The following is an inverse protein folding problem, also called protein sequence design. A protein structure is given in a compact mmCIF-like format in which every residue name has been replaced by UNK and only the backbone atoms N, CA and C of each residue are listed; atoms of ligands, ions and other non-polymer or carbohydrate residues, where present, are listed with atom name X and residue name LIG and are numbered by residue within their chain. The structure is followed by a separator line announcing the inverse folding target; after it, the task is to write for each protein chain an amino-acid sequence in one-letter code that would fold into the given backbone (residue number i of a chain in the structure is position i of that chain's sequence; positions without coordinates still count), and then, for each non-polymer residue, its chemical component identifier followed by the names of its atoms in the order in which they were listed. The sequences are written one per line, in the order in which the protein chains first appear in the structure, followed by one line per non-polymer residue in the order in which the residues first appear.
data_IF_889587095798
#
_entry.id   IF_889587095798
#
_cell.length_a   1.000
_cell.length_b   1.000
_cell.length_c   1.000
_cell.angle_alpha   90.00
_cell.angle_beta   90.00
_cell.angle_gamma   90.00
#
_symmetry.space_group_name_H-M   'P 1'
#
loop_
_entity.id
_entity.type
_entity.pdbx_description
1 polymer ?
#
# COMPACT_ATOMS: atom_id res chain seq x y z
N UNK A 1 17.82 -16.89 8.35
CA UNK A 1 18.61 -15.50 8.89
C UNK A 1 20.14 -15.90 9.61
N UNK A 2 20.08 -15.72 10.85
CA UNK A 2 20.88 -15.79 11.93
C UNK A 2 22.26 -16.42 11.48
N UNK A 3 21.66 -17.66 10.76
CA UNK A 3 22.07 -19.00 10.58
C UNK A 3 23.61 -19.04 9.57
N UNK A 4 22.88 -17.91 8.54
CA UNK A 4 24.17 -17.48 7.25
C UNK A 4 24.78 -16.43 7.93
N UNK A 5 26.69 -16.70 7.54
CA UNK A 5 27.23 -15.79 8.59
C UNK A 5 27.24 -14.24 7.42
N UNK A 6 26.77 -14.22 6.38
CA UNK A 6 26.76 -13.06 5.97
C UNK A 6 25.83 -12.13 5.71
N UNK A 7 25.21 -12.45 7.12
CA UNK A 7 23.89 -11.28 7.98
C UNK A 7 24.49 -10.91 9.07
N UNK A 8 25.77 -11.38 9.80
CA UNK A 8 26.54 -11.28 10.91
C UNK A 8 27.78 -10.51 10.69
N UNK A 9 28.04 -9.18 11.45
CA UNK A 9 29.00 -8.66 11.18
C UNK A 9 30.33 -9.50 11.39
N UNK A 10 31.16 -8.75 11.06
CA UNK A 10 32.66 -9.68 10.40
C UNK A 10 33.56 -8.42 11.86
N UNK A 11 34.42 -8.58 11.75
CA UNK A 11 35.32 -8.60 13.10
C UNK A 11 35.58 -6.55 12.75
N UNK A 12 35.03 -6.06 11.79
CA UNK A 12 35.13 -4.22 11.64
C UNK A 12 33.62 -4.06 11.66
N UNK A 13 32.94 -4.69 11.85
CA UNK A 13 31.55 -4.15 12.01
C UNK A 13 30.83 -4.14 11.00
N UNK A 14 31.05 -4.90 9.43
CA UNK A 14 30.45 -4.85 8.51
C UNK A 14 29.84 -5.83 8.00
N UNK A 15 28.50 -5.42 7.02
CA UNK A 15 27.51 -6.56 6.68
C UNK A 15 27.52 -6.42 5.40
N UNK A 16 27.40 -8.21 5.26
CA UNK A 16 27.61 -8.48 3.52
C UNK A 16 26.78 -8.54 3.35
N UNK A 17 25.17 -8.66 3.82
CA UNK A 17 23.84 -8.46 3.40
C UNK A 17 23.20 -7.37 4.17
N UNK A 18 22.42 -6.91 3.83
CA UNK A 18 21.71 -5.95 4.82
C UNK A 18 20.04 -6.10 4.82
N UNK A 19 19.45 -5.35 5.79
CA UNK A 19 18.14 -6.00 5.81
C UNK A 19 17.27 -4.34 6.02
N UNK A 20 16.50 -4.63 5.11
CA UNK A 20 15.67 -3.52 4.71
C UNK A 20 14.21 -4.17 5.30
N UNK A 21 14.03 -3.37 6.56
CA UNK A 21 12.22 -4.01 6.94
C UNK A 21 11.17 -2.32 6.89
N UNK A 22 10.42 -3.18 5.95
CA UNK A 22 9.43 -2.56 5.28
C UNK A 22 8.45 -2.26 6.32
N UNK A 23 7.72 -1.19 7.09
CA UNK A 23 7.11 -0.99 8.10
C UNK A 23 5.99 0.29 7.68
N UNK A 24 4.79 0.41 8.79
CA UNK A 24 3.79 1.05 8.42
C UNK A 24 3.85 2.04 9.50
N UNK A 25 4.20 1.68 10.86
CA UNK A 25 4.34 2.51 11.75
C UNK A 25 5.36 2.29 13.09
N UNK A 26 5.84 3.19 13.85
CA UNK A 26 7.10 2.94 14.71
C UNK A 26 6.99 1.71 16.11
N UNK A 27 5.59 1.62 16.47
CA UNK A 27 5.63 0.01 17.16
C UNK A 27 5.49 -0.87 16.76
N UNK A 28 5.32 -0.85 15.44
CA UNK A 28 5.62 -2.82 14.37
C UNK A 28 7.04 -2.46 13.93
N UNK A 29 7.77 -1.36 13.34
CA UNK A 29 9.54 -1.24 13.36
C UNK A 29 10.16 -1.60 14.99
N UNK A 30 9.66 -1.17 15.63
CA UNK A 30 10.22 -1.59 17.15
C UNK A 30 9.99 -2.89 17.38
N UNK A 31 8.92 -3.49 17.15
CA UNK A 31 9.04 -4.63 17.82
C UNK A 31 9.61 -5.77 16.95
N UNK A 32 9.55 -5.44 15.83
CA UNK A 32 9.84 -6.70 14.60
C UNK A 32 11.46 -6.29 14.69
N UNK A 33 11.87 -5.08 14.87
CA UNK A 33 13.35 -4.85 15.01
C UNK A 33 14.10 -5.48 16.46
N UNK A 34 12.81 -5.46 17.47
CA UNK A 34 13.96 -6.26 18.49
C UNK A 34 13.71 -7.54 18.35
N UNK A 35 12.51 -8.54 17.57
CA UNK A 35 12.57 -10.15 17.20
C UNK A 35 13.94 -10.12 16.17
N UNK A 36 14.29 -9.56 15.55
CA UNK A 36 15.26 -9.72 14.70
C UNK A 36 17.09 -9.07 15.28
N UNK A 37 17.23 -8.38 15.98
CA UNK A 37 18.16 -8.22 17.01
C UNK A 37 18.38 -9.05 18.18
N UNK A 38 17.75 -9.70 18.45
CA UNK A 38 17.71 -11.20 19.83
C UNK A 38 17.88 -12.29 18.75
N UNK A 39 18.01 -11.96 17.19
CA UNK A 39 18.52 -13.30 17.05
C UNK A 39 20.02 -13.24 16.07
N UNK A 40 20.52 -11.36 16.42
CA UNK A 40 21.84 -11.25 15.79
C UNK A 40 21.51 -10.89 14.53
N UNK A 41 20.73 -10.14 14.58
CA UNK A 41 20.26 -10.00 12.71
C UNK A 41 19.99 -7.80 13.39
N UNK A 42 20.71 -7.56 12.33
CA UNK A 42 20.58 -5.94 11.95
C UNK A 42 19.81 -5.63 11.27
N UNK A 43 18.99 -4.16 11.63
CA UNK A 43 18.37 -3.76 10.38
C UNK A 43 19.19 -2.80 10.06
N UNK A 44 19.26 -2.53 8.78
CA UNK A 44 20.09 -1.45 7.99
C UNK A 44 18.80 -0.30 7.39
N UNK A 45 17.70 -0.27 7.54
CA UNK A 45 16.84 0.64 7.04
C UNK A 45 15.38 0.05 7.07
N UNK A 46 15.04 1.03 7.74
CA UNK A 46 13.39 1.25 8.15
C UNK A 46 13.01 2.01 7.09
N UNK A 47 12.25 1.17 6.27
CA UNK A 47 11.33 1.68 5.46
C UNK A 47 9.83 1.89 5.31
N UNK A 48 9.05 3.08 5.49
CA UNK A 48 8.19 3.38 6.15
C UNK A 48 7.66 3.90 5.13
N UNK A 49 6.12 3.47 5.13
CA UNK A 49 5.08 3.50 3.64
C UNK A 49 3.89 3.94 4.04
N UNK A 50 3.26 4.78 3.25
CA UNK A 50 1.97 4.91 3.50
C UNK A 50 1.18 3.56 3.61
N UNK A 51 0.02 3.58 4.55
CA UNK A 51 -0.69 2.54 4.29
C UNK A 51 -1.56 2.38 3.32
N UNK A 52 -2.23 3.37 2.35
CA UNK A 52 -3.12 3.45 1.72
C UNK A 52 -2.84 3.85 0.53
N UNK A 53 -1.95 5.23 0.42
CA UNK A 53 -1.16 6.32 -0.68
C UNK A 53 -0.02 5.29 -1.80
N UNK A 54 0.56 3.85 -1.39
CA UNK A 54 1.49 3.33 -2.04
C UNK A 54 0.59 2.71 -3.17
N UNK A 55 1.42 2.02 -3.97
CA UNK A 55 1.10 0.92 -5.22
C UNK A 55 1.09 -0.58 -4.66
N UNK A 56 0.82 -1.43 -4.99
CA UNK A 56 0.40 -2.92 -4.10
C UNK A 56 -0.54 -2.57 -2.97
N UNK A 57 -0.42 -3.83 -2.23
CA UNK A 57 -1.31 -3.81 -0.96
C UNK A 57 -1.26 -2.32 -0.52
N UNK A 58 -2.68 -2.73 0.09
CA UNK A 58 -3.36 -1.22 1.13
C UNK A 58 -3.44 -1.55 2.49
N UNK A 59 -2.65 -1.39 3.49
CA UNK A 59 -2.93 -2.03 4.82
C UNK A 59 -3.25 -0.82 5.65
N UNK A 60 -4.81 -0.25 5.42
CA UNK A 60 -5.07 0.65 6.10
C UNK A 60 -4.49 0.56 8.02
N UNK A 61 -4.22 1.39 8.73
CA UNK A 61 -3.75 1.47 9.76
C UNK A 61 -5.30 2.06 10.76
N UNK A 62 -5.82 1.67 11.40
CA UNK A 62 -6.61 2.67 12.71
C UNK A 62 -6.77 3.92 12.28
N UNK A 63 -6.49 5.19 11.19
CA UNK A 63 -6.30 6.25 11.11
C UNK A 63 -4.68 6.75 11.17
N UNK A 64 -3.91 6.70 11.64
CA UNK A 64 -2.82 6.92 11.83
C UNK A 64 -2.15 7.26 10.58
N UNK A 65 -1.87 8.89 10.11
CA UNK A 65 -1.33 9.52 8.89
C UNK A 65 -0.08 9.33 9.14
N UNK A 66 0.74 9.48 7.98
CA UNK A 66 2.11 9.32 7.59
C UNK A 66 3.18 10.55 8.44
N UNK A 67 2.37 11.73 8.38
CA UNK A 67 3.58 12.60 8.94
C UNK A 67 3.91 12.34 10.68
N UNK A 68 2.52 11.96 11.58
CA UNK A 68 2.83 11.88 13.22
C UNK A 68 3.38 10.49 13.07
N UNK A 69 2.95 9.85 12.17
CA UNK A 69 4.30 8.57 12.25
C UNK A 69 5.68 9.02 12.20
N UNK A 70 6.06 9.72 10.82
CA UNK A 70 7.61 10.13 10.57
C UNK A 70 7.98 10.69 11.61
N UNK A 71 7.18 11.75 12.66
CA UNK A 71 7.53 12.59 13.70
C UNK A 71 7.94 11.52 15.16
N UNK A 72 7.32 10.88 15.06
CA UNK A 72 7.67 9.61 16.35
C UNK A 72 8.74 9.15 15.68
N UNK A 73 9.40 8.74 14.50
CA UNK A 73 10.93 8.03 14.19
C UNK A 73 11.17 9.45 14.15
N UNK A 74 11.24 10.29 13.82
CA UNK A 74 12.39 11.68 13.76
C UNK A 74 12.94 11.69 15.45
N UNK A 75 11.56 11.65 16.29
CA UNK A 75 11.94 12.04 17.54
C UNK A 75 12.92 10.88 18.66
N UNK A 76 12.40 9.33 17.86
CA UNK A 76 12.77 8.71 18.60
C UNK A 76 14.10 7.14 17.93
N UNK A 77 14.08 8.17 16.85
CA UNK A 77 15.77 7.34 16.08
C UNK A 77 16.71 6.87 16.32
N UNK A 78 17.30 7.81 17.65
CA UNK A 78 18.56 7.64 18.14
C UNK A 78 18.12 6.21 19.48
N UNK A 79 17.07 6.15 20.34
CA UNK A 79 16.49 5.54 21.17
C UNK A 79 16.31 4.17 20.62
N UNK A 80 15.52 3.92 19.47
CA UNK A 80 15.51 2.96 18.72
C UNK A 80 16.58 2.41 18.40
N UNK A 81 17.68 2.87 17.47
CA UNK A 81 18.95 2.35 17.61
C UNK A 81 19.44 1.64 18.59
N UNK A 82 20.02 2.74 19.90
CA UNK A 82 20.79 2.02 20.83
C UNK A 82 19.96 0.70 21.82
N UNK A 83 18.80 0.70 21.57
CA UNK A 83 17.70 -0.33 22.41
C UNK A 83 18.16 -1.53 21.45
N UNK A 84 18.29 -1.83 20.38
CA UNK A 84 18.15 -2.83 19.06
C UNK A 84 19.47 -3.55 19.18
N UNK A 85 20.81 -1.82 19.55
CA UNK A 85 22.10 -2.57 19.52
C UNK A 85 22.24 -3.34 20.71
N UNK A 86 21.82 -3.11 21.66
CA UNK A 86 22.30 -3.62 23.11
C UNK A 86 21.85 -5.02 22.92
N UNK A 87 19.98 -5.51 22.56
CA UNK A 87 19.82 -6.89 22.16
C UNK A 87 20.62 -7.65 21.04
N UNK A 88 20.77 -6.72 19.85
CA UNK A 88 21.81 -7.09 19.12
C UNK A 88 23.31 -8.00 19.63
N UNK A 89 23.97 -6.85 20.07
CA UNK A 89 25.28 -7.11 21.35
C UNK A 89 24.99 -8.13 22.05
N UNK A 90 23.71 -8.47 22.61
CA UNK A 90 24.05 -9.56 23.86
C UNK A 90 23.65 -10.91 22.89
N UNK A 91 22.92 -11.24 21.66
CA UNK A 91 22.37 -11.77 20.77
C UNK A 91 24.06 -12.67 20.24
N UNK A 92 25.14 -11.41 19.79
CA UNK A 92 26.82 -11.69 19.44
C UNK A 92 27.47 -12.56 20.02
N UNK A 93 27.48 -12.03 21.41
CA UNK A 93 27.83 -12.50 22.36
C UNK A 93 27.63 -13.68 22.75
N UNK A 94 26.74 -14.37 22.82
CA UNK A 94 25.71 -15.84 23.18
C UNK A 94 26.10 -16.46 22.08
N UNK A 95 26.35 -16.27 20.93
CA UNK A 95 27.06 -16.50 19.74
C UNK A 95 28.85 -16.64 19.66
N UNK A 96 29.44 -16.39 20.36
CA UNK A 96 30.71 -15.95 19.57
C UNK A 96 31.21 -15.30 18.52
N UNK A 97 30.27 -14.68 18.74
CA UNK A 97 30.36 -13.71 17.15
C UNK A 97 31.15 -12.19 17.49
N UNK A 98 32.14 -11.38 16.82
CA UNK A 98 32.71 -9.90 16.95
C UNK A 98 31.36 -9.22 17.41
N UNK A 99 31.56 -8.42 18.44
CA UNK A 99 30.50 -7.22 18.83
C UNK A 99 30.48 -5.60 18.20
N UNK A 100 29.88 -5.34 17.59
CA UNK A 100 30.56 -3.78 17.05
C UNK A 100 30.55 -3.00 18.98
N UNK A 101 31.55 -2.00 18.43
CA UNK A 101 31.57 -1.51 19.80
C UNK A 101 30.81 -0.04 19.54
N UNK A 102 30.15 0.10 18.55
CA UNK A 102 29.04 1.43 18.79
C UNK A 102 27.97 0.76 17.35
N UNK A 103 26.29 1.13 17.68
CA UNK A 103 25.36 0.66 16.74
C UNK A 103 26.14 0.89 15.32
N UNK A 104 25.56 0.04 14.30
CA UNK A 104 25.85 0.41 13.37
C UNK A 104 24.91 1.19 12.67
N UNK A 105 25.35 1.63 11.45
CA UNK A 105 24.38 2.88 10.58
C UNK A 105 22.71 1.92 10.39
N UNK A 106 22.13 3.20 10.69
CA UNK A 106 20.50 2.39 10.23
C UNK A 106 19.87 3.93 9.36
N UNK A 107 19.09 3.74 8.52
CA UNK A 107 18.36 4.40 7.68
C UNK A 107 16.87 4.16 7.83
N UNK A 108 16.62 5.68 7.86
CA UNK A 108 14.87 5.85 7.64
C UNK A 108 14.59 6.43 5.89
N UNK A 109 13.55 5.61 5.58
CA UNK A 109 13.05 5.65 4.34
C UNK A 109 11.49 5.79 4.32
N UNK A 110 11.27 6.84 3.60
CA UNK A 110 9.94 7.23 3.49
C UNK A 110 9.20 6.80 1.87
N UNK A 111 7.93 6.32 1.45
CA UNK A 111 7.43 5.91 0.44
C UNK A 111 6.18 6.14 0.70
N UNK A 112 5.19 6.48 -0.40
CA UNK A 112 3.90 6.87 -0.53
C UNK A 112 3.24 7.88 -0.75
N UNK A 113 2.70 8.31 -1.72
CA UNK A 113 2.19 9.77 -2.28
C UNK A 113 2.61 10.65 -2.69
N UNK A 114 4.50 9.84 -3.25
CA UNK A 114 5.01 11.21 -3.61
C UNK A 114 5.16 11.30 -4.76
N UNK A 115 5.09 12.64 -5.68
CA UNK A 115 4.81 13.07 -6.51
C UNK A 115 6.31 14.26 -7.45
N UNK A 116 6.18 15.35 -6.21
CA UNK A 116 7.15 16.83 -6.51
C UNK A 116 8.54 16.20 -6.30
N UNK A 117 9.61 17.00 -6.26
CA UNK A 117 10.53 17.12 -5.87
C UNK A 117 10.71 17.52 -4.45
N UNK A 118 9.25 18.88 -4.41
CA UNK A 118 9.47 19.87 -3.27
C UNK A 118 9.08 19.24 -2.05
N UNK A 119 7.97 17.99 -2.12
CA UNK A 119 7.56 17.15 -1.72
C UNK A 119 8.64 15.97 -0.75
N UNK A 120 9.59 15.23 -2.04
CA UNK A 120 10.99 14.69 -1.75
C UNK A 120 11.49 15.38 -0.74
N UNK A 121 12.04 16.73 -0.82
CA UNK A 121 12.83 17.76 -0.51
C UNK A 121 12.62 18.02 1.32
N UNK A 122 11.24 18.68 1.30
CA UNK A 122 10.15 19.04 2.29
C UNK A 122 10.40 17.34 3.52
N UNK A 123 10.45 16.31 2.87
CA UNK A 123 10.38 15.23 3.72
C UNK A 123 12.01 15.21 4.39
N UNK A 124 13.03 15.24 3.61
CA UNK A 124 14.56 14.98 3.75
C UNK A 124 15.12 16.17 5.22
N UNK A 125 14.06 17.27 4.35
CA UNK A 125 14.52 18.29 5.52
C UNK A 125 14.05 18.53 6.91
N UNK A 126 13.09 18.33 6.67
CA UNK A 126 12.09 18.40 8.08
C UNK A 126 11.83 17.30 8.62
N UNK A 127 11.80 15.95 8.31
CA UNK A 127 11.55 15.10 9.00
C UNK A 127 13.06 14.05 9.20
N UNK A 128 13.87 14.36 8.46
CA UNK A 128 15.26 13.85 8.51
C UNK A 128 15.31 12.13 7.95
N UNK A 129 14.47 12.23 7.37
CA UNK A 129 14.69 11.03 6.73
C UNK A 129 16.01 10.89 5.17
N UNK A 130 16.16 9.75 5.43
CA UNK A 130 17.62 9.19 4.45
C UNK A 130 17.53 9.30 3.04
N UNK A 131 16.22 8.91 2.60
CA UNK A 131 16.04 8.96 1.30
C UNK A 131 13.94 8.39 1.28
N UNK A 132 13.83 8.95 -0.05
CA UNK A 132 12.18 8.74 -0.83
C UNK A 132 12.21 7.31 -1.37
N UNK A 133 11.13 6.61 -1.34
CA UNK A 133 10.75 5.87 -2.66
C UNK A 133 9.66 6.32 -3.66
N UNK A 134 9.77 5.92 -4.60
CA UNK A 134 9.00 6.34 -5.98
C UNK A 134 8.88 4.97 -6.96
N UNK A 135 7.36 4.48 -6.32
CA UNK A 135 7.84 3.25 -7.22
C UNK A 135 6.30 3.53 -8.49
N UNK A 136 4.94 3.62 -8.64
CA UNK A 136 4.35 3.57 -9.24
C UNK A 136 4.56 4.79 -10.76
N UNK A 137 4.75 5.44 -10.37
CA UNK A 137 5.20 6.40 -11.52
C UNK A 137 6.52 5.53 -12.11
N UNK A 138 7.08 4.90 -11.88
CA UNK A 138 8.22 3.73 -12.81
C UNK A 138 7.41 2.68 -13.52
N UNK A 139 6.26 2.92 -13.59
CA UNK A 139 4.98 1.94 -14.55
C UNK A 139 5.04 2.57 -15.63
N UNK A 140 5.24 3.79 -15.80
CA UNK A 140 5.47 4.86 -17.11
C UNK A 140 7.10 4.92 -17.55
N UNK A 141 7.63 4.21 -17.66
CA UNK A 141 9.06 4.09 -18.10
C UNK A 141 9.32 2.57 -18.60
N UNK A 142 9.16 2.71 -19.87
CA UNK A 142 9.80 1.00 -20.60
C UNK A 142 11.06 0.83 -19.97
N UNK A 143 11.99 1.57 -20.10
CA UNK A 143 13.56 0.91 -19.69
C UNK A 143 13.73 0.18 -18.14
N UNK A 144 12.76 0.92 -17.10
CA UNK A 144 12.16 0.47 -15.85
C UNK A 144 11.91 -0.61 -15.70
N UNK A 145 10.58 -1.05 -16.02
CA UNK A 145 9.73 -1.80 -15.71
C UNK A 145 9.00 -2.48 -16.73
N UNK A 146 8.66 -4.03 -16.86
CA UNK A 146 8.74 -4.93 -17.67
C UNK A 146 6.48 -4.83 -18.21
N UNK A 147 5.86 -3.79 -17.74
CA UNK A 147 4.56 -3.52 -18.23
C UNK A 147 4.92 -3.27 -19.79
N UNK A 148 3.56 -3.98 -20.08
CA UNK A 148 3.32 -4.20 -21.67
C UNK A 148 2.61 -3.03 -22.00
N UNK A 149 2.72 -2.42 -23.62
CA UNK A 149 2.36 -1.24 -23.88
C UNK A 149 0.74 -0.14 -23.92
N UNK A 150 -0.08 -1.93 -23.95
CA UNK A 150 -1.30 -1.63 -23.82
C UNK A 150 -1.30 -0.58 -22.87
N UNK A 151 -1.62 -2.00 -21.58
CA UNK A 151 -1.33 -1.50 -20.39
C UNK A 151 -0.45 -0.06 -19.98
N UNK A 152 0.84 0.60 -20.35
CA UNK A 152 1.35 1.15 -20.01
C UNK A 152 0.25 2.63 -20.43
N UNK A 153 -0.14 2.30 -21.50
CA UNK A 153 -0.91 3.59 -22.36
C UNK A 153 -2.17 3.72 -21.49
N UNK A 154 -2.66 2.70 -21.06
CA UNK A 154 -4.03 3.20 -20.68
C UNK A 154 -3.39 3.69 -18.75
N UNK A 155 -2.21 3.47 -18.02
CA UNK A 155 -1.80 3.77 -17.17
C UNK A 155 -1.59 5.06 -17.18
N UNK A 156 -0.85 5.81 -18.90
CA UNK A 156 -0.98 7.45 -18.70
C UNK A 156 -2.28 8.12 -19.28
N UNK A 157 -3.09 7.28 -19.74
CA UNK A 157 -4.11 7.97 -20.03
C UNK A 157 -5.33 7.87 -18.84
N UNK A 158 -5.17 7.26 -17.58
CA UNK A 158 -5.90 7.22 -16.45
C UNK A 158 -6.16 8.42 -15.53
N UNK A 159 -7.52 8.54 -15.14
CA UNK A 159 -7.69 9.67 -14.20
C UNK A 159 -7.51 9.36 -13.12
N UNK A 160 -8.48 10.15 -11.58
CA UNK A 160 -8.35 9.74 -10.44
C UNK A 160 -9.62 8.72 -10.26
N UNK A 161 -10.04 8.51 -10.99
CA UNK A 161 -11.56 7.60 -11.20
C UNK A 161 -11.06 6.27 -11.19
N UNK A 162 -10.16 6.25 -12.16
CA UNK A 162 -9.54 5.01 -12.51
C UNK A 162 -8.81 4.28 -11.38
N UNK A 163 -8.50 4.55 -10.64
CA UNK A 163 -7.72 4.09 -9.49
C UNK A 163 -8.98 3.68 -8.46
N UNK A 164 -8.84 2.55 -7.40
CA UNK A 164 -9.18 2.00 -6.47
C UNK A 164 -8.69 0.91 -5.85
N UNK A 165 -9.27 1.07 -4.35
CA UNK A 165 -8.72 0.08 -3.48
C UNK A 165 -9.69 -1.35 -3.48
N UNK A 166 -9.04 -2.19 -4.29
CA UNK A 166 -9.85 -3.58 -4.89
C UNK A 166 -10.07 -4.85 -3.55
N UNK A 167 -10.72 -5.21 -3.22
CA UNK A 167 -11.06 -6.53 -2.69
C UNK A 167 -10.95 -7.89 -3.14
N UNK A 168 -10.29 -7.17 -4.53
CA UNK A 168 -10.41 -8.69 -5.64
C UNK A 168 -9.26 -10.15 -5.56
N UNK A 169 -8.56 -9.45 -4.22
CA UNK A 169 -7.35 -10.31 -4.05
C UNK A 169 -7.78 -11.80 -3.09
N UNK A 170 -7.29 -12.77 -3.69
CA UNK A 170 -7.80 -14.16 -3.49
C UNK A 170 -7.24 -14.16 -2.31
N UNK A 171 -6.29 -13.90 -1.07
CA UNK A 171 -6.14 -13.83 -0.25
C UNK A 171 -6.80 -12.95 0.96
N UNK A 172 -7.91 -12.32 0.80
CA UNK A 172 -8.60 -10.93 1.43
C UNK A 172 -7.71 -9.89 1.38
N UNK A 173 -6.58 -9.75 1.24
CA UNK A 173 -5.96 -8.45 1.31
C UNK A 173 -6.21 -7.53 0.18
N UNK A 174 -6.77 -6.20 0.60
CA UNK A 174 -7.13 -4.81 -0.36
C UNK A 174 -5.64 -4.95 -0.99
N UNK A 175 -5.58 -4.44 -2.23
CA UNK A 175 -4.71 -3.55 -2.80
C UNK A 175 -5.29 -2.71 -3.53
N UNK A 176 -4.41 -1.26 -3.83
CA UNK A 176 -4.43 -0.54 -5.29
C UNK A 176 -4.79 -1.33 -6.83
N UNK A 177 -5.77 -0.89 -6.99
CA UNK A 177 -6.23 -1.31 -8.83
C UNK A 177 -6.43 -0.46 -9.29
N UNK A 178 -6.39 -0.43 -10.87
CA UNK A 178 -6.85 0.21 -12.35
C UNK A 178 -7.91 -0.55 -12.49
N UNK A 179 -8.78 0.39 -12.50
CA UNK A 179 -10.33 -0.14 -13.21
C UNK A 179 -9.60 -0.45 -15.29
N UNK A 180 -10.77 -1.59 -15.39
CA UNK A 180 -10.94 -1.99 -16.88
C UNK A 180 -9.74 -2.91 -17.38
N UNK A 181 -8.85 -3.25 -16.73
CA UNK A 181 -7.63 -3.41 -16.84
C UNK A 181 -7.86 -5.28 -17.91
N UNK A 182 -7.48 -5.67 -18.77
CA UNK A 182 -7.72 -6.61 -19.34
C UNK A 182 -8.10 -8.01 -18.89
N UNK A 183 -7.55 -8.30 -17.59
CA UNK A 183 -7.63 -9.43 -16.34
C UNK A 183 -9.11 -8.95 -16.24
N UNK A 184 -9.78 -7.80 -15.23
CA UNK A 184 -10.91 -7.26 -15.03
C UNK A 184 -12.08 -7.86 -15.87
N UNK A 185 -11.65 -7.36 -17.33
CA UNK A 185 -12.74 -7.64 -18.80
C UNK A 185 -12.21 -9.05 -18.80
N UNK A 186 -11.65 -9.87 -19.08
CA UNK A 186 -11.92 -11.00 -18.77
C UNK A 186 -12.50 -12.23 -17.53
N UNK A 187 -12.63 -11.60 -16.48
CA UNK A 187 -13.09 -11.76 -15.30
C UNK A 187 -14.80 -11.56 -15.70
N UNK A 188 -15.29 -10.79 -15.90
CA UNK A 188 -16.23 -10.19 -16.70
C UNK A 188 -17.13 -10.91 -17.44
N UNK A 189 -16.08 -11.30 -18.45
CA UNK A 189 -16.55 -11.88 -20.08
C UNK A 189 -17.07 -13.84 -19.79
N UNK A 190 -16.36 -13.94 -18.66
CA UNK A 190 -16.28 -15.16 -17.93
C UNK A 190 -17.65 -15.39 -17.24
N UNK A 191 -18.19 -14.35 -16.51
CA UNK A 191 -19.29 -13.97 -15.44
C UNK A 191 -20.56 -14.37 -16.62
N UNK A 192 -20.25 -13.51 -17.38
CA UNK A 192 -21.33 -13.50 -18.35
C UNK A 192 -21.76 -14.80 -19.82
N UNK A 193 -20.25 -15.81 -19.62
CA UNK A 193 -20.30 -17.18 -20.13
C UNK A 193 -20.90 -18.25 -19.04
N UNK A 194 -21.24 -17.83 -18.26
CA UNK A 194 -21.44 -18.95 -16.72
C UNK A 194 -20.32 -19.73 -16.58
N UNK A 195 -19.12 -19.21 -16.76
CA UNK A 195 -17.90 -20.25 -16.51
C UNK A 195 -16.87 -18.96 -15.37
N UNK A 196 -17.87 -18.40 -14.38
CA UNK A 196 -16.77 -17.60 -13.33
C UNK A 196 -16.10 -18.43 -12.59
N UNK A 197 -14.80 -17.71 -12.33
CA UNK A 197 -13.49 -17.88 -12.00
C UNK A 197 -12.20 -18.58 -13.10
N UNK A 198 -11.38 -18.59 -12.34
CA UNK A 198 -9.88 -19.04 -13.43
C UNK A 198 -9.59 -20.87 -12.64
N UNK A 199 -9.19 -21.26 -14.36
CA UNK A 199 -8.75 -23.09 -13.89
C UNK A 199 -7.95 -23.07 -12.58
N UNK A 200 -7.02 -22.05 -12.57
CA UNK A 200 -6.39 -22.34 -10.91
C UNK A 200 -5.05 -23.41 -11.32
N UNK A 201 -4.68 -22.54 -12.04
CA UNK A 201 -2.92 -24.00 -12.71
C UNK A 201 -2.14 -23.95 -11.87
N UNK A 202 -1.52 -22.25 -11.39
CA UNK A 202 -0.27 -22.41 -10.92
C UNK A 202 -0.32 -22.61 -9.59
N UNK A 203 -1.66 -22.20 -8.56
CA UNK A 203 -2.18 -22.54 -7.55
C UNK A 203 -0.80 -22.03 -6.26
N UNK A 204 -0.52 -21.06 -6.62
CA UNK A 204 0.25 -19.98 -5.28
C UNK A 204 -0.35 -19.71 -4.43
N UNK A 205 -1.26 -19.02 -4.75
CA UNK A 205 -2.51 -18.31 -4.00
C UNK A 205 -3.43 -19.15 -3.33
N UNK A 206 -3.51 -20.39 -3.41
CA UNK A 206 -4.44 -21.73 -2.69
C UNK A 206 -4.67 -21.68 -1.15
N UNK A 207 -5.51 -21.30 -0.31
CA UNK A 207 -5.77 -21.20 0.98
C UNK A 207 -6.98 -21.36 1.51
N UNK A 208 -7.94 -21.90 0.86
CA UNK A 208 -9.47 -21.70 1.74
C UNK A 208 -10.11 -23.03 1.47
N UNK A 209 -10.22 -23.63 2.63
CA UNK A 209 -11.46 -24.94 3.19
C UNK A 209 -12.81 -24.82 2.89
N UNK A 210 -13.21 -23.22 2.93
CA UNK A 210 -14.79 -23.67 2.94
C UNK A 210 -15.64 -24.51 2.26
N UNK A 211 -15.41 -25.08 1.38
CA UNK A 211 -16.47 -26.28 0.36
C UNK A 211 -15.45 -27.28 0.40
N UNK A 212 -13.59 -27.89 0.56
CA UNK A 212 -12.79 -28.46 0.21
C UNK A 212 -12.41 -28.98 1.71
N UNK A 213 -11.92 -30.81 1.53
CA UNK A 213 -10.91 -30.39 2.70
C UNK A 213 -9.27 -30.19 2.09
N UNK A 214 -8.89 -30.23 1.18
CA UNK A 214 -7.83 -29.62 0.55
C UNK A 214 -8.19 -27.96 0.21
N UNK A 215 -7.24 -27.47 0.37
CA UNK A 215 -7.63 -25.92 -0.11
C UNK A 215 -7.72 -25.56 -1.21
N UNK A 216 -8.96 -24.65 -1.58
CA UNK A 216 -8.87 -24.06 -3.41
C UNK A 216 -8.65 -22.76 -2.89
N UNK A 217 -8.42 -22.01 -4.14
CA UNK A 217 -8.15 -20.37 -4.26
C UNK A 217 -9.84 -20.02 -4.63
N UNK A 218 -10.03 -18.57 -3.88
CA UNK A 218 -11.38 -18.27 -4.02
C UNK A 218 -11.26 -17.09 -5.27
N UNK A 219 -10.39 -17.42 -6.23
CA UNK A 219 -10.60 -17.01 -7.66
C UNK A 219 -10.68 -18.08 -8.26
N UNK A 220 -10.89 -19.49 -7.79
CA UNK A 220 -11.10 -20.38 -9.05
C UNK A 220 -12.75 -20.71 -9.37
N UNK A 221 -12.40 -20.84 -10.39
CA UNK A 221 -13.76 -21.74 -11.21
C UNK A 221 -14.48 -23.02 -9.91
N UNK A 222 -13.78 -23.31 -9.38
CA UNK A 222 -14.27 -24.54 -8.37
C UNK A 222 -14.90 -23.80 -7.26
N UNK A 223 -13.99 -23.04 -6.44
CA UNK A 223 -14.49 -22.29 -4.96
C UNK A 223 -15.53 -21.33 -5.49
N UNK A 224 -15.77 -20.46 -6.68
CA UNK A 224 -16.93 -19.72 -7.38
C UNK A 224 -18.07 -19.90 -7.51
N UNK A 225 -17.92 -21.11 -8.45
CA UNK A 225 -18.89 -22.48 -8.40
C UNK A 225 -19.98 -22.90 -7.65
N UNK A 226 -19.16 -23.02 -6.44
CA UNK A 226 -19.76 -24.09 -5.36
C UNK A 226 -20.24 -22.13 -4.06
N UNK A 227 -19.90 -21.86 -4.38
CA UNK A 227 -19.75 -20.17 -3.89
C UNK A 227 -21.18 -19.96 -3.93
N UNK A 228 -21.41 -19.49 -5.68
CA UNK A 228 -22.38 -18.93 -6.04
C UNK A 228 -23.67 -20.19 -6.01
N UNK A 229 -23.18 -21.71 -5.90
CA UNK A 229 -24.55 -22.49 -5.73
C UNK A 229 -25.13 -22.28 -3.98
N UNK A 230 -24.81 -21.95 -3.22
CA UNK A 230 -24.61 -21.86 -2.21
C UNK A 230 -25.40 -20.47 -1.87
N UNK A 231 -25.12 -19.38 -2.61
CA UNK A 231 -25.68 -18.14 -2.63
C UNK A 231 -27.28 -18.17 -2.64
N UNK A 232 -27.60 -18.85 -4.11
CA UNK A 232 -28.68 -18.97 -4.34
C UNK A 232 -29.38 -19.94 -4.23
N UNK A 233 -28.74 -20.46 -3.09
CA UNK A 233 -29.69 -21.75 -2.60
C UNK A 233 -30.51 -21.05 -1.26
N UNK A 234 -29.96 -20.01 -0.71
CA UNK A 234 -30.12 -18.80 0.08
C UNK A 234 -31.71 -18.17 0.41
N UNK A 235 -32.31 -17.97 1.10
CA UNK A 235 -33.52 -17.01 0.83
C UNK A 235 -33.24 -15.75 1.52
N UNK A 236 -32.70 -14.97 0.33
CA UNK A 236 -32.11 -13.62 0.27
C UNK A 236 -32.71 -12.86 -0.45
N UNK A 237 -32.79 -11.38 0.04
CA UNK A 237 -33.53 -10.69 -1.39
C UNK A 237 -32.55 -10.63 -2.63
N UNK A 238 -33.26 -10.06 -3.80
CA UNK A 238 -32.45 -10.37 -5.09
C UNK A 238 -31.43 -9.01 -4.95
N UNK A 239 -31.64 -8.07 -3.84
CA UNK A 239 -30.22 -7.06 -3.73
C UNK A 239 -29.45 -7.23 -2.69
N UNK A 240 -29.50 -8.14 -1.99
CA UNK A 240 -28.40 -8.97 -1.00
C UNK A 240 -27.91 -10.15 -1.92
N UNK A 241 -28.40 -10.47 -2.50
CA UNK A 241 -28.08 -11.95 -3.60
C UNK A 241 -26.96 -11.48 -4.58
N UNK A 242 -27.24 -10.39 -5.11
CA UNK A 242 -26.66 -9.55 -6.77
C UNK A 242 -25.30 -8.97 -5.92
N UNK A 243 -25.50 -8.29 -4.29
CA UNK A 243 -24.18 -8.33 -4.15
C UNK A 243 -23.47 -8.82 -3.31
N UNK A 244 -23.72 -9.95 -3.17
CA UNK A 244 -22.79 -11.38 -2.23
C UNK A 244 -22.14 -12.10 -3.87
N UNK A 245 -23.27 -11.98 -5.33
CA UNK A 245 -22.45 -12.62 -5.82
C UNK A 245 -21.25 -11.55 -6.96
N UNK A 246 -21.64 -10.25 -6.84
CA UNK A 246 -20.56 -9.91 -7.32
C UNK A 246 -19.07 -9.65 -6.40
N UNK A 247 -19.28 -9.73 -5.14
CA UNK A 247 -17.82 -10.11 -3.77
C UNK A 247 -17.30 -11.43 -4.54
N UNK A 248 -18.03 -12.33 -4.99
CA UNK A 248 -17.64 -13.69 -5.73
C UNK A 248 -16.91 -13.49 -7.23
N UNK A 249 -17.43 -12.43 -7.85
CA UNK A 249 -16.88 -12.29 -9.06
C UNK A 249 -15.81 -11.65 -9.35
N UNK A 250 -15.94 -10.74 -8.56
CA UNK A 250 -14.71 -9.47 -8.09
C UNK A 250 -12.99 -10.24 -8.36
N UNK A 251 -13.60 -11.36 -7.48
CA UNK A 251 -11.88 -12.41 -7.22
C UNK A 251 -11.34 -12.55 -8.55
N UNK A 252 -10.09 -12.25 -8.54
CA UNK A 252 -9.13 -12.19 -9.84
C UNK A 252 -7.69 -13.61 -9.44
N UNK A 253 -7.11 -14.00 -10.99
CA UNK A 253 -5.96 -14.61 -10.71
C UNK A 253 -4.99 -14.18 -10.59
N UNK A 254 -4.46 -13.27 -9.46
CA UNK A 254 -3.35 -12.56 -9.09
C UNK A 254 -2.35 -13.63 -9.60
N UNK A 255 -2.13 -14.79 -9.59
CA UNK A 255 -0.73 -15.51 -10.24
C UNK A 255 -0.26 -15.27 -11.44
N UNK A 256 -1.11 -15.45 -12.31
CA UNK A 256 -1.75 -15.18 -13.71
C UNK A 256 -0.99 -14.24 -14.08
N UNK A 257 -2.45 -13.27 -13.69
CA UNK A 257 -2.65 -11.57 -14.35
C UNK A 257 -1.64 -11.07 -13.94
N UNK A 258 -0.61 -10.84 -12.47
CA UNK A 258 0.48 -9.90 -12.43
C UNK A 258 1.56 -10.80 -13.17
N UNK A 259 1.66 -11.33 -13.87
CA UNK A 259 3.11 -11.88 -14.52
C UNK A 259 2.60 -12.03 -15.74
N UNK A 260 1.38 -11.21 -16.26
CA UNK A 260 0.99 -11.48 -18.04
C UNK A 260 1.82 -10.41 -18.60
N UNK A 261 2.34 -8.81 -18.28
CA UNK A 261 2.83 -7.92 -19.04
C UNK A 261 4.32 -8.20 -19.34
N UNK A 262 5.38 -9.31 -18.70
CA UNK A 262 6.38 -9.49 -18.83
C UNK A 262 6.26 -10.89 -19.85
N UNK A 263 5.41 -11.81 -19.65
CA UNK A 263 4.84 -13.07 -21.25
C UNK A 263 4.64 -12.08 -21.98
N UNK A 264 3.93 -10.77 -22.20
CA UNK A 264 3.20 -11.04 -22.95
C UNK A 264 4.55 -9.68 -23.74
N UNK A 265 5.28 -9.29 -23.43
CA UNK A 265 6.55 -8.73 -24.32
C UNK A 265 7.36 -9.55 -24.58
N UNK A 266 7.74 -10.65 -23.93
CA UNK A 266 8.56 -11.56 -24.27
C UNK A 266 8.15 -13.08 -25.68
N UNK A 267 6.95 -12.42 -26.25
CA UNK A 267 6.23 -13.47 -26.89
C UNK A 267 5.75 -14.51 -26.30
N UNK A 268 5.92 -14.47 -25.07
CA UNK A 268 5.78 -16.20 -24.43
C UNK A 268 3.88 -16.45 -24.37
N UNK A 269 3.24 -15.22 -24.80
CA UNK A 269 2.17 -15.57 -24.46
C UNK A 269 1.34 -16.90 -26.34
N UNK A 270 0.36 -17.21 -25.82
CA UNK A 270 -0.08 -18.01 -27.20
C UNK A 270 -1.12 -17.39 -28.32
N UNK A 271 -1.72 -17.54 -29.02
CA UNK A 271 -2.19 -16.76 -30.33
C UNK A 271 -2.94 -15.35 -29.60
N UNK A 272 -3.01 -15.39 -28.13
CA UNK A 272 -3.49 -14.41 -27.82
C UNK A 272 -3.35 -13.53 -26.92
N UNK A 273 -2.80 -12.08 -25.84
CA UNK A 273 -2.59 -11.88 -25.15
C UNK A 273 -3.09 -12.79 -23.89
N UNK A 274 -2.09 -12.54 -22.90
CA UNK A 274 -2.42 -13.19 -21.48
C UNK A 274 -3.54 -11.66 -20.78
N UNK A 275 -4.33 -11.71 -19.92
CA UNK A 275 -4.92 -11.29 -19.00
C UNK A 275 -3.99 -10.28 -18.19
N UNK A 276 -3.79 -9.05 -18.02
CA UNK A 276 -3.02 -8.54 -16.93
C UNK A 276 -4.25 -7.94 -15.77
N UNK A 277 -3.38 -7.92 -14.93
CA UNK A 277 -3.51 -6.60 -13.38
C UNK A 277 -2.47 -6.14 -13.40
N UNK A 278 -2.21 -4.67 -12.63
CA UNK A 278 -1.92 -3.86 -12.62
C UNK A 278 -1.97 -3.56 -11.02
N UNK A 279 -1.22 -2.86 -10.10
CA UNK A 279 -1.29 -2.25 -8.98
C UNK A 279 -0.91 -1.22 -8.94
N UNK A 280 -0.95 0.26 -9.01
CA UNK A 280 -0.64 1.52 -9.37
C UNK A 280 -1.10 1.88 -8.11
N UNK A 281 -0.18 2.85 -7.66
CA UNK A 281 -0.93 3.77 -6.47
C UNK A 281 -1.42 5.15 -7.01
N UNK A 282 -2.36 5.56 -6.49
CA UNK A 282 -3.27 7.01 -6.91
C UNK A 282 -3.07 7.70 -7.52
N UNK A 283 -1.65 8.24 -6.66
CA UNK A 283 -0.74 9.27 -7.62
C UNK A 283 -0.37 9.20 -9.00
N UNK A 284 -0.62 8.14 -9.84
CA UNK A 284 -0.51 7.77 -11.09
C UNK A 284 -1.59 8.86 -11.61
N UNK A 285 -2.40 8.65 -11.74
CA UNK A 285 -3.17 9.69 -12.06
C UNK A 285 -2.81 10.85 -12.38
N UNK A 286 -1.96 11.56 -12.07
CA UNK A 286 -1.52 12.78 -11.98
C UNK A 286 0.27 13.28 -13.39
N UNK A 287 0.35 11.49 -13.26
CA UNK A 287 1.16 11.27 -14.96
C UNK A 287 0.83 10.85 -16.13
N UNK A 288 0.97 11.96 -16.87
CA UNK A 288 -0.16 11.55 -18.48
C UNK A 288 0.64 11.02 -19.08
N UNK A 289 2.06 10.63 -19.09
CA UNK A 289 3.32 10.78 -20.21
C UNK A 289 4.38 9.76 -20.22
N UNK A 290 4.11 8.55 -20.62
CA UNK A 290 5.45 8.25 -21.16
C UNK A 290 6.54 8.27 -21.22
N UNK A 291 7.36 7.78 -20.26
CA UNK A 291 8.98 8.58 -19.88
C UNK A 291 9.99 7.66 -19.89
N UNK A 292 11.43 8.71 -20.54
CA UNK A 292 12.23 7.31 -20.06
C UNK A 292 12.64 7.67 -18.52
N UNK A 293 13.61 6.98 -18.42
CA UNK A 293 14.22 6.68 -17.05
C UNK A 293 14.92 7.94 -16.67
N UNK A 294 15.55 8.88 -17.48
CA UNK A 294 16.50 10.11 -17.54
C UNK A 294 15.37 11.14 -17.06
N UNK A 295 14.11 11.11 -17.67
CA UNK A 295 13.14 12.17 -17.37
C UNK A 295 12.26 12.21 -16.04
N UNK A 296 12.20 10.84 -15.50
CA UNK A 296 11.68 10.22 -14.67
C UNK A 296 12.39 10.62 -12.82
N UNK A 297 13.92 10.08 -13.24
CA UNK A 297 14.77 10.80 -12.67
C UNK A 297 15.10 12.48 -12.57
N UNK A 298 14.71 12.96 -13.46
CA UNK A 298 15.05 14.30 -13.50
C UNK A 298 13.35 14.83 -12.82
N UNK A 299 12.57 14.67 -12.97
CA UNK A 299 11.61 14.69 -12.17
C UNK A 299 12.00 14.54 -10.71
N UNK A 300 12.10 13.44 -10.20
CA UNK A 300 12.65 13.24 -8.73
C UNK A 300 13.17 14.25 -8.46
N UNK A 301 14.47 14.65 -8.94
CA UNK A 301 15.41 15.53 -8.50
C UNK A 301 14.94 17.12 -9.06
N UNK A 302 14.09 17.49 -9.54
CA UNK A 302 13.50 18.61 -9.79
C UNK A 302 14.08 19.34 -10.72
N UNK A 303 14.60 18.45 -11.93
CA UNK A 303 15.32 19.34 -13.33
C UNK A 303 14.19 19.08 -13.99
N UNK A 304 13.06 18.35 -14.21
CA UNK A 304 11.70 18.22 -15.12
C UNK A 304 10.63 17.98 -13.89
N UNK A 305 9.50 18.74 -14.80
CA UNK A 305 8.05 18.90 -14.34
C UNK A 305 7.17 17.98 -15.29
N UNK A 306 7.12 16.54 -14.90
CA UNK A 306 6.59 15.52 -15.51
C UNK A 306 4.98 15.36 -15.21
N UNK A 307 4.35 15.88 -14.02
CA UNK A 307 3.05 16.13 -13.57
C UNK A 307 1.92 17.22 -14.83
N UNK A 308 1.36 17.02 -15.22
CA UNK A 308 0.30 17.55 -16.36
C UNK A 308 -1.09 18.57 -15.39
N UNK A 309 -1.36 17.94 -14.12
CA UNK A 309 -2.75 18.55 -13.39
C UNK A 309 -1.32 19.58 -12.68
N UNK A 310 -2.04 20.82 -12.43
CA UNK A 310 -1.75 22.04 -11.36
C UNK A 310 -2.74 22.03 -10.45
N UNK A 311 -3.43 21.41 -10.19
CA UNK A 311 -4.48 21.04 -9.25
C UNK A 311 -4.31 19.72 -8.23
N UNK A 312 -3.33 18.90 -8.15
CA UNK A 312 -3.00 17.99 -8.13
C UNK A 312 -2.57 18.14 -6.14
N UNK A 313 -3.74 17.54 -5.48
CA UNK A 313 -3.24 18.01 -3.87
C UNK A 313 -1.93 17.69 -3.46
N UNK A 314 -1.79 18.15 -2.44
CA UNK A 314 -0.05 17.85 -1.39
C UNK A 314 -0.61 15.98 -1.17
N UNK A 315 0.63 15.46 -1.42
CA UNK A 315 0.95 14.16 -0.43
C UNK A 315 -0.31 13.50 0.86
N UNK A 316 -0.13 14.46 1.60
CA UNK A 316 -0.71 14.12 3.09
C UNK A 316 -2.21 14.47 2.81
N UNK A 317 -2.96 15.69 2.08
CA UNK A 317 -3.98 15.57 1.89
C UNK A 317 -4.97 14.46 0.70
N UNK A 318 -3.89 14.25 -0.31
CA UNK A 318 -4.00 12.81 -0.95
C UNK A 318 -4.44 11.69 0.30
N UNK A 319 -3.48 11.59 0.94
CA UNK A 319 -3.15 10.49 2.21
C UNK A 319 -4.97 11.09 3.20
N UNK A 320 -5.27 11.52 3.74
CA UNK A 320 -6.65 11.91 4.32
C UNK A 320 -8.11 11.47 3.83
N UNK A 321 -7.87 12.22 2.44
CA UNK A 321 -8.84 11.31 1.60
C UNK A 321 -9.24 10.19 1.01
N UNK A 322 -7.97 9.29 1.04
CA UNK A 322 -7.93 8.01 1.09
C UNK A 322 -8.62 7.30 2.15
N UNK A 323 -8.12 7.63 3.20
CA UNK A 323 -8.66 7.51 4.72
C UNK A 323 -9.98 8.01 5.25
N UNK A 324 -10.41 9.14 4.86
CA UNK A 324 -11.68 9.12 5.04
C UNK A 324 -12.45 8.14 3.82
N UNK A 325 -12.32 8.11 2.50
CA UNK A 325 -13.09 6.94 1.58
C UNK A 325 -12.84 5.56 2.25
N UNK A 326 -11.68 5.34 2.97
CA UNK A 326 -11.95 4.28 3.57
C UNK A 326 -12.67 3.62 4.65
N UNK A 327 -12.61 4.65 5.51
CA UNK A 327 -13.43 4.60 6.68
C UNK A 327 -15.00 4.73 6.37
N UNK A 328 -15.36 5.32 5.11
CA UNK A 328 -16.50 5.47 4.88
C UNK A 328 -17.72 4.55 4.63
N UNK A 329 -16.61 3.57 3.42
CA UNK A 329 -16.53 2.01 2.97
C UNK A 329 -16.50 1.06 4.10
N UNK A 330 -15.75 1.06 5.25
CA UNK A 330 -15.60 0.44 6.40
C UNK A 330 -17.09 0.51 7.29
N UNK A 331 -17.64 1.65 7.31
CA UNK A 331 -18.67 1.78 7.75
C UNK A 331 -19.97 0.91 7.32
N UNK A 332 -20.23 1.47 5.62
CA UNK A 332 -21.13 0.98 5.04
C UNK A 332 -21.10 -0.47 4.97
N UNK A 333 -20.22 -1.04 5.11
CA UNK A 333 -20.22 -2.86 4.77
C UNK A 333 -21.17 -3.55 6.24
N UNK A 334 -20.89 -2.52 7.63
CA UNK A 334 -21.76 -3.25 8.81
C UNK A 334 -22.48 -2.55 9.39
N UNK A 335 -23.28 -0.68 8.28
CA UNK A 335 -24.13 -0.12 8.88
C UNK A 335 -25.23 -0.59 9.87
N UNK A 336 -25.91 -2.14 9.32
CA UNK A 336 -26.71 -2.73 9.86
C UNK A 336 -26.29 -3.29 11.05
N UNK A 337 -25.07 -3.79 10.80
CA UNK A 337 -24.88 -4.94 11.84
C UNK A 337 -23.48 -4.69 12.56
N UNK A 338 -23.60 -3.15 13.03
CA UNK A 338 -22.46 -3.10 13.81
C UNK A 338 -22.48 -3.51 14.61
N UNK A 339 -20.88 -4.44 15.50
CA UNK A 339 -21.33 -4.05 16.73
C UNK A 339 -20.45 -3.33 17.47
N UNK A 340 -20.34 -3.24 19.19
CA UNK A 340 -19.95 -2.15 19.79
C UNK A 340 -18.30 -2.30 19.82
N UNK A 341 -17.46 -3.34 19.42
CA UNK A 341 -16.07 -3.37 19.06
C UNK A 341 -16.03 -2.40 17.73
N UNK A 342 -16.69 -2.61 16.61
CA UNK A 342 -16.27 -2.08 15.41
C UNK A 342 -16.80 -0.52 15.39
N UNK A 343 -17.98 -0.43 16.55
CA UNK A 343 -18.27 1.57 16.38
C UNK A 343 -16.61 1.88 17.48
N UNK A 344 -16.35 1.44 18.55
CA UNK A 344 -15.05 1.76 19.16
C UNK A 344 -14.28 2.18 18.22
N UNK A 345 -13.91 1.00 17.58
CA UNK A 345 -12.67 0.89 15.91
C UNK A 345 -13.05 1.94 15.41
N UNK A 346 -13.84 2.17 14.85
CA UNK A 346 -13.98 3.37 14.17
C UNK A 346 -14.21 4.99 14.93
N UNK A 347 -14.43 5.18 15.94
CA UNK A 347 -14.57 6.20 16.83
C UNK A 347 -13.15 6.46 16.77
N UNK A 348 -11.63 5.28 17.35
CA UNK A 348 -11.05 5.80 17.36
C UNK A 348 -10.40 5.78 15.98
N UNK A 349 -10.44 5.12 14.95
CA UNK A 349 -10.27 6.02 13.84
C UNK A 349 -10.16 7.16 13.22
N UNK A 350 -11.58 7.74 13.28
CA UNK A 350 -11.98 9.28 12.92
C UNK A 350 -10.94 10.37 14.00
N UNK A 351 -10.96 9.85 15.93
CA UNK A 351 -10.13 10.49 16.15
C UNK A 351 -8.41 10.71 15.86
N UNK A 352 -7.73 9.45 15.18
CA UNK A 352 -6.43 9.55 14.79
C UNK A 352 -6.50 10.11 13.61
N UNK A 353 -7.48 10.40 12.58
CA UNK A 353 -7.34 11.18 11.65
C UNK A 353 -7.12 12.72 12.29
N UNK A 354 -8.34 12.70 12.92
CA UNK A 354 -8.52 14.33 13.22
C UNK A 354 -7.28 15.01 13.99
N UNK A 355 -6.19 14.35 14.84
CA UNK A 355 -5.01 14.24 15.47
C UNK A 355 -4.10 14.66 14.04
N UNK A 356 -4.07 13.35 13.19
CA UNK A 356 -3.50 13.80 11.84
C UNK A 356 -3.42 15.00 11.35
N UNK A 357 -4.89 15.29 10.78
CA UNK A 357 -5.34 16.79 10.43
C UNK A 357 -4.64 17.46 11.03
N UNK A 358 -5.02 17.69 12.68
CA UNK A 358 -3.95 18.81 13.18
C UNK A 358 -2.75 19.41 13.50
N UNK A 359 -2.45 17.77 13.16
CA UNK A 359 -0.28 17.83 12.95
C UNK A 359 -0.45 18.33 11.54
N UNK A 360 -1.11 18.29 10.44
CA UNK A 360 -0.79 18.92 9.48
C UNK A 360 -1.26 20.31 8.61
N UNK A 361 -2.29 20.88 9.81
CA UNK A 361 -2.79 22.27 9.85
C UNK A 361 -1.24 22.87 10.64
N UNK A 362 -0.65 22.31 11.57
CA UNK A 362 0.49 23.18 12.59
C UNK A 362 1.79 22.96 11.63
N UNK A 363 1.63 21.87 10.40
CA UNK A 363 2.75 21.56 9.10
C UNK A 363 2.63 22.93 8.30
N UNK A 364 2.07 23.04 8.09
CA UNK A 364 1.77 24.00 7.04
C UNK A 364 2.74 25.77 6.61
N UNK A 365 2.80 26.06 7.84
CA UNK A 365 3.85 27.08 7.81
C UNK A 365 5.25 26.62 7.81
N UNK A 366 6.01 25.19 8.12
CA UNK A 366 7.14 24.79 8.12
C UNK A 366 7.16 24.21 6.65
N UNK A 367 6.22 25.10 5.77
CA UNK A 367 6.57 24.47 4.06
C UNK A 367 7.18 25.79 3.48
N UNK A 368 8.28 26.36 3.71
CA UNK A 368 8.47 27.45 3.81
C UNK A 368 9.19 27.43 2.13
N UNK A 369 9.43 26.61 1.66
CA UNK A 369 10.12 26.56 0.15
C UNK A 369 8.65 26.46 -0.96
N UNK A 370 7.50 26.18 -0.23
CA UNK A 370 6.50 26.58 -0.71
C UNK A 370 5.66 27.63 -1.38
N UNK A 371 4.95 28.27 -2.14
CA UNK A 371 4.57 29.40 -2.37
C UNK A 371 3.18 29.78 -1.36
N UNK A 372 2.95 30.69 -1.18
CA UNK A 372 1.98 31.33 0.21
C UNK A 372 0.16 30.88 -0.79
N UNK A 373 0.27 30.33 -1.43
CA UNK A 373 -0.97 30.29 -2.59
C UNK A 373 -0.48 28.79 -2.33
N UNK A 374 -0.19 28.25 -2.43
CA UNK A 374 0.17 26.68 -2.07
C UNK A 374 -0.31 25.83 -0.73
N UNK A 375 0.63 27.25 0.18
CA UNK A 375 -0.16 26.60 1.37
C UNK A 375 -1.47 27.43 2.02
N UNK A 376 -2.14 28.56 1.17
CA UNK A 376 -3.62 28.34 1.13
C UNK A 376 -4.29 27.53 1.14
N UNK A 377 -4.18 26.88 -0.49
CA UNK A 377 -4.87 25.55 -0.60
C UNK A 377 -4.51 24.58 0.12
N UNK A 378 -3.84 24.73 0.63
CA UNK A 378 -3.79 22.96 1.45
C UNK A 378 -4.52 23.44 2.91
N UNK A 379 -4.28 24.42 3.22
CA UNK A 379 -5.37 25.05 4.42
C UNK A 379 -6.60 24.72 4.19
N UNK A 380 -7.45 25.57 3.28
CA UNK A 380 -8.59 25.31 2.82
C UNK A 380 -8.91 23.99 2.31
N UNK A 381 -8.23 22.88 1.96
CA UNK A 381 -8.34 21.29 1.80
C UNK A 381 -7.97 20.87 3.01
N UNK A 382 -7.47 21.08 4.20
CA UNK A 382 -7.86 20.62 5.53
C UNK A 382 -8.87 20.98 5.68
N UNK A 383 -9.36 22.04 6.13
CA UNK A 383 -10.61 22.80 7.00
C UNK A 383 -12.20 21.91 5.94
N UNK A 384 -11.70 21.45 4.36
CA UNK A 384 -12.72 20.97 4.21
C UNK A 384 -12.70 19.27 4.51
N UNK A 385 -11.60 18.91 4.77
CA UNK A 385 -11.78 17.30 4.56
C UNK A 385 -11.95 17.08 6.17
N UNK A 386 -11.33 18.32 7.48
CA UNK A 386 -11.69 17.89 8.62
C UNK A 386 -13.08 17.94 8.74
N UNK A 387 -14.04 19.21 8.39
CA UNK A 387 -15.78 19.13 7.89
C UNK A 387 -16.40 17.73 7.76
N UNK A 388 -15.93 17.14 6.26
CA UNK A 388 -15.95 15.90 5.74
C UNK A 388 -16.31 14.53 7.05
N UNK A 389 -14.79 14.62 7.85
CA UNK A 389 -14.76 13.83 8.34
C UNK A 389 -15.85 13.81 9.62
N UNK A 390 -15.86 15.13 10.22
CA UNK A 390 -17.02 15.07 11.30
C UNK A 390 -18.31 14.89 10.99
N UNK A 391 -18.59 15.21 9.92
CA UNK A 391 -20.14 14.73 8.89
C UNK A 391 -20.26 12.84 9.11
N UNK A 392 -19.29 12.42 9.11
CA UNK A 392 -19.38 11.03 9.19
C UNK A 392 -20.35 10.27 10.35
N UNK A 393 -20.87 9.65 10.06
CA UNK A 393 -22.09 9.03 10.83
C UNK A 393 -21.70 7.94 11.19
N UNK A 394 -21.01 7.31 12.52
CA UNK A 394 -20.82 6.18 13.28
C UNK A 394 -22.58 5.73 13.88
N UNK A 395 -22.69 4.94 12.98
CA UNK A 395 -23.78 4.29 13.43
C UNK A 395 -24.15 3.50 15.06
N UNK A 396 -24.82 3.52 15.82
CA UNK A 396 -25.06 3.11 17.20
C UNK A 396 -24.82 1.21 16.96
N UNK A 397 -24.40 0.74 17.76
CA UNK A 397 -24.14 -0.53 17.87
C UNK A 397 -25.90 -1.28 18.15
N UNK A 398 -26.01 -2.25 17.03
CA UNK A 398 -27.61 -2.78 16.77
C UNK A 398 -27.15 -4.07 18.90
N UNK A 399 -28.93 -3.61 19.38
CA UNK A 399 -28.52 -4.36 20.67
C UNK A 399 -28.47 -5.97 20.27
N UNK A 400 -27.84 -6.63 20.59
CA UNK A 400 -27.89 -7.95 20.83
C UNK A 400 -28.85 -8.89 21.34
#
# INVERSE_FOLDING_TARGET
MAQFPEFLPDEHGNLRKRVTLKVSDYRSAYIQGKILAKKGIWVSEYRIESGLNCGGHAFASDGDLLGPILEVFKTNKETLINELHELFSAALVSRGVPVPAQPLPVRVTVQGGIGTAAEDEFLRDYYHVDGTGWGSPFLLVPEATNVDDGTRQKLADATCDDFYTSDSSPLGIPFNNLRDTTGEQQLYRRVEKGKPGSPCEKKFLVSNTEFTKDPICTASSQYQRLKIKQLEAMDLSPEELEYRLGKVYEKTCLCEDLAATALNNNGECGESPLPVAVCPGPNLAYFSKIVTLEEMVGHIYGRLQLMTASDRPNMFISEIRLNIDHLKKEIQKVFNTISAREQARFATYRANLQEGIDYYKSLVPQLVKETERYREMMRAQLLELEAELMQIVIPCPVAQ
#
